data_IF_926407244740
#
_entry.id   IF_926407244740
#
_cell.length_a   1.000
_cell.length_b   1.000
_cell.length_c   1.000
_cell.angle_alpha   90.00
_cell.angle_beta   90.00
_cell.angle_gamma   90.00
#
_symmetry.space_group_name_H-M   'P 1'
#
loop_
_entity.id
_entity.type
_entity.pdbx_description
1 polymer ?
#
# COMPACT_ATOMS: atom_id res chain seq x y z
N UNK A 1 9.28 5.66 29.96
CA UNK A 1 9.45 5.09 28.44
C UNK A 1 10.65 3.60 28.42
N UNK A 2 10.42 2.39 28.07
CA UNK A 2 11.29 1.56 27.92
C UNK A 2 11.57 1.60 26.71
N UNK A 3 13.01 1.56 26.15
CA UNK A 3 13.04 1.50 24.74
C UNK A 3 13.64 -0.14 24.51
N UNK A 4 12.80 -0.60 24.03
CA UNK A 4 13.43 -2.03 23.23
C UNK A 4 13.89 -1.78 22.10
N UNK A 5 15.73 -2.11 22.01
CA UNK A 5 16.05 -2.20 20.83
C UNK A 5 15.91 -2.80 20.05
N UNK A 6 15.39 -2.30 18.39
CA UNK A 6 15.31 -3.45 17.73
C UNK A 6 16.83 -4.41 17.14
N UNK A 7 15.90 -5.97 17.20
CA UNK A 7 16.78 -6.28 17.05
C UNK A 7 17.48 -6.51 15.63
N UNK A 8 18.42 -6.92 15.62
CA UNK A 8 19.07 -7.20 14.00
C UNK A 8 18.51 -7.50 12.81
N UNK A 9 17.58 -9.08 13.49
CA UNK A 9 16.48 -9.89 12.49
C UNK A 9 15.74 -8.75 12.29
N UNK A 10 14.47 -7.92 13.62
CA UNK A 10 13.91 -6.72 13.16
C UNK A 10 14.13 -5.56 12.38
N UNK A 11 15.73 -5.35 12.26
CA UNK A 11 16.37 -4.18 11.46
C UNK A 11 16.55 -4.91 9.74
N UNK A 12 16.46 -6.09 9.65
CA UNK A 12 16.44 -7.04 8.51
C UNK A 12 15.45 -6.76 7.42
N UNK A 13 13.96 -6.93 8.60
CA UNK A 13 12.42 -6.87 8.10
C UNK A 13 12.20 -5.32 8.15
N UNK A 14 12.56 -4.71 9.08
CA UNK A 14 12.38 -3.10 8.80
C UNK A 14 12.76 -2.52 7.78
N UNK A 15 12.20 -2.89 6.59
CA UNK A 15 12.70 -1.90 5.31
C UNK A 15 13.40 -0.67 5.48
N UNK A 16 14.93 -0.61 5.44
CA UNK A 16 15.62 0.26 5.61
C UNK A 16 15.81 1.02 4.36
N UNK A 17 14.60 0.91 3.75
CA UNK A 17 14.80 1.26 1.90
C UNK A 17 14.31 2.72 2.03
N UNK A 18 15.24 3.27 0.84
CA UNK A 18 15.75 4.94 0.88
C UNK A 18 14.43 5.64 0.64
N UNK A 19 13.38 5.09 -0.08
CA UNK A 19 12.85 6.00 -0.54
C UNK A 19 10.98 5.03 0.02
N UNK A 20 10.32 5.94 0.40
CA UNK A 20 8.77 5.03 1.13
C UNK A 20 7.76 5.85 0.51
N UNK A 21 6.92 5.59 -0.36
CA UNK A 21 5.82 5.91 -1.02
C UNK A 21 4.49 6.12 -0.54
N UNK A 22 3.77 7.12 -0.24
CA UNK A 22 2.35 6.35 0.22
C UNK A 22 1.39 6.59 -0.97
N UNK A 23 0.92 5.38 -1.58
CA UNK A 23 -0.22 5.87 -2.57
C UNK A 23 -1.59 5.41 -1.83
N UNK A 24 -2.73 6.00 -2.15
CA UNK A 24 -3.92 6.30 -1.92
C UNK A 24 -5.04 5.22 -3.23
N UNK A 25 -5.26 3.96 -3.19
CA UNK A 25 -6.30 3.25 -3.77
C UNK A 25 -7.25 3.14 -3.67
N UNK A 26 -8.25 4.25 -4.36
CA UNK A 26 -9.63 4.41 -4.33
C UNK A 26 -9.97 2.74 -5.22
N UNK A 27 -11.04 2.17 -4.24
CA UNK A 27 -11.79 1.29 -4.48
C UNK A 27 -13.34 1.11 -5.06
N UNK A 28 -14.08 0.70 -5.81
CA UNK A 28 -15.35 0.82 -6.06
C UNK A 28 -16.03 -1.27 -4.83
N UNK A 29 -16.53 -0.59 -4.24
CA UNK A 29 -16.85 -2.34 -3.52
C UNK A 29 -18.62 -2.34 -3.86
N UNK A 30 -18.92 -3.04 -3.70
CA UNK A 30 -20.80 -3.60 -4.10
C UNK A 30 -20.81 -4.70 -2.93
N UNK A 31 -21.79 -4.61 -1.92
CA UNK A 31 -22.17 -5.46 -1.12
C UNK A 31 -23.81 -5.74 -1.04
N UNK A 32 -24.82 -6.51 -1.80
CA UNK A 32 -26.18 -6.89 -1.33
C UNK A 32 -27.03 -5.87 -2.35
N UNK A 33 -26.21 -5.67 -3.39
CA UNK A 33 -26.77 -4.59 -4.33
C UNK A 33 -26.17 -3.26 -3.86
N UNK A 34 -25.81 -2.32 -2.66
CA UNK A 34 -25.14 -1.37 -2.51
C UNK A 34 -23.80 -1.28 -3.19
N UNK A 35 -23.85 -0.06 -3.61
CA UNK A 35 -22.40 -0.09 -3.94
C UNK A 35 -22.11 1.40 -3.22
N UNK A 36 -20.70 1.02 -2.72
CA UNK A 36 -19.73 2.11 -2.15
C UNK A 36 -18.25 2.48 -2.38
N UNK A 37 -17.51 3.40 -2.26
CA UNK A 37 -16.13 3.97 -2.37
C UNK A 37 -15.61 3.56 -1.67
N UNK A 38 -14.44 2.83 -0.97
CA UNK A 38 -13.01 2.94 0.17
C UNK A 38 -12.57 3.34 -0.53
N UNK A 39 -10.89 3.46 0.14
CA UNK A 39 -10.09 3.75 0.01
C UNK A 39 -8.86 3.03 1.18
N UNK A 40 -8.05 2.32 0.29
CA UNK A 40 -6.75 2.27 0.91
C UNK A 40 -5.46 2.43 0.72
N UNK A 41 -5.14 2.86 1.67
CA UNK A 41 -3.69 3.19 1.88
C UNK A 41 -2.65 1.86 2.31
N UNK A 42 -1.38 2.32 0.90
CA UNK A 42 -0.55 1.25 0.52
C UNK A 42 0.94 2.29 0.70
N UNK A 43 2.06 1.37 1.51
CA UNK A 43 2.98 1.89 1.35
C UNK A 43 3.91 0.75 0.40
N UNK A 44 4.63 1.61 -0.31
CA UNK A 44 5.61 1.02 -1.10
C UNK A 44 6.95 1.80 -0.50
N UNK A 45 7.94 0.90 -0.62
CA UNK A 45 9.06 1.05 0.01
C UNK A 45 10.10 0.45 -1.11
N UNK A 46 11.64 1.62 -1.61
CA UNK A 46 11.94 1.03 -2.66
C UNK A 46 13.96 1.36 -2.02
N UNK A 47 14.29 1.20 -2.75
CA UNK A 47 16.29 1.84 -2.21
C UNK A 47 16.38 2.57 -3.73
N UNK A 48 15.36 1.97 -4.46
CA UNK A 48 15.73 3.00 -5.55
C UNK A 48 14.06 4.37 -6.16
N UNK A 49 14.89 5.72 -6.84
CA UNK A 49 13.34 6.29 -7.58
C UNK A 49 12.84 5.44 -8.20
N UNK A 50 11.19 5.41 -7.95
CA UNK A 50 10.42 4.85 -8.86
C UNK A 50 9.92 5.56 -9.44
N UNK A 51 9.52 5.33 -10.66
CA UNK A 51 8.80 5.86 -11.41
C UNK A 51 7.02 6.09 -11.08
N UNK A 52 6.27 7.45 -11.79
CA UNK A 52 5.20 6.85 -11.35
C UNK A 52 4.31 5.40 -11.60
N UNK A 53 4.67 4.95 -12.88
CA UNK A 53 3.99 3.75 -13.62
C UNK A 53 4.69 2.38 -12.96
N UNK A 54 5.77 2.60 -12.49
CA UNK A 54 5.79 1.29 -11.09
C UNK A 54 5.45 1.67 -10.25
N UNK A 55 4.89 2.88 -9.50
CA UNK A 55 4.39 2.93 -8.38
C UNK A 55 2.97 2.33 -8.31
N UNK A 56 2.62 2.95 -9.75
CA UNK A 56 1.18 2.46 -10.21
C UNK A 56 0.95 0.52 -10.12
N UNK A 57 1.85 0.28 -10.92
CA UNK A 57 1.84 -1.36 -10.86
C UNK A 57 1.88 -2.09 -9.80
N UNK A 58 3.12 -1.13 -8.55
CA UNK A 58 3.45 -2.07 -7.44
C UNK A 58 1.79 -2.02 -6.54
N UNK A 59 0.98 -0.80 -6.44
CA UNK A 59 0.35 -0.54 -5.57
C UNK A 59 -1.03 -1.31 -6.04
N UNK A 60 -0.99 -1.31 -7.54
CA UNK A 60 -2.21 -2.08 -8.06
C UNK A 60 -1.78 -3.80 -7.79
N UNK A 61 -0.51 -3.98 -8.19
CA UNK A 61 -0.31 -5.51 -7.73
C UNK A 61 -0.63 -6.22 -5.89
N UNK A 62 -0.35 -4.75 -5.12
CA UNK A 62 -0.41 -5.26 -4.02
C UNK A 62 -1.85 -5.42 -3.02
N UNK A 63 -2.59 -4.23 -3.90
CA UNK A 63 -4.50 -4.51 -3.86
C UNK A 63 -4.83 -5.92 -4.18
N UNK A 64 -4.42 -5.92 -5.72
CA UNK A 64 -5.31 -7.34 -6.36
C UNK A 64 -4.63 -8.69 -5.72
N UNK A 65 -3.68 -8.03 -4.45
CA UNK A 65 -3.15 -9.65 -3.99
C UNK A 65 -4.29 -9.59 -2.97
N UNK A 66 -4.74 -8.84 -2.19
CA UNK A 66 -5.58 -8.73 -1.02
C UNK A 66 -7.16 -8.79 -1.57
N UNK A 67 -7.09 -8.49 -2.99
CA UNK A 67 -8.60 -8.79 -2.91
C UNK A 67 -8.62 -10.30 -3.32
N UNK A 68 -7.37 -10.56 -3.89
CA UNK A 68 -7.98 -12.08 -4.38
C UNK A 68 -7.05 -13.05 -3.11
N UNK A 69 -6.75 -12.87 -1.77
CA UNK A 69 -6.75 -13.47 -0.72
C UNK A 69 -8.23 -13.44 -0.02
N UNK A 70 -9.11 -12.67 0.03
CA UNK A 70 -10.14 -12.19 -0.09
C UNK A 70 -10.39 -11.98 1.66
N UNK A 71 -9.06 -11.87 2.76
CA UNK A 71 -9.15 -11.97 3.60
C UNK A 71 -9.62 -10.77 4.28
N UNK A 72 -9.44 -9.66 3.69
CA UNK A 72 -9.91 -8.02 4.13
C UNK A 72 -11.24 -7.87 3.10
N UNK A 73 -11.74 -8.59 2.31
CA UNK A 73 -12.71 -8.40 1.15
C UNK A 73 -13.62 -9.18 1.31
N UNK A 74 -13.66 -10.16 1.95
CA UNK A 74 -14.30 -11.10 2.11
C UNK A 74 -15.72 -11.38 2.59
N UNK A 75 -16.86 -9.69 2.47
CA UNK A 75 -17.94 -8.96 2.75
C UNK A 75 -18.49 -8.58 1.60
N UNK A 76 -17.66 -8.34 0.48
CA UNK A 76 -18.28 -7.64 -0.86
C UNK A 76 -18.13 -8.50 -1.69
N UNK A 77 -19.38 -8.24 -2.56
CA UNK A 77 -19.64 -9.23 -3.38
C UNK A 77 -18.85 -8.93 -4.77
N UNK A 78 -18.23 -7.67 -4.62
CA UNK A 78 -17.33 -7.11 -5.65
C UNK A 78 -16.31 -5.94 -5.69
N UNK A 79 -14.99 -6.38 -5.37
CA UNK A 79 -14.41 -5.01 -5.81
C UNK A 79 -13.41 -4.87 -6.76
N UNK A 80 -13.45 -3.94 -7.01
CA UNK A 80 -12.80 -2.90 -7.84
C UNK A 80 -11.63 -1.79 -8.04
N UNK A 81 -10.31 -1.53 -8.55
CA UNK A 81 -9.87 -0.89 -8.53
C UNK A 81 -10.15 0.32 -9.12
N UNK A 82 -10.34 1.44 -8.87
CA UNK A 82 -11.00 2.69 -9.51
C UNK A 82 -10.71 3.74 -10.09
N UNK A 83 -9.44 3.82 -8.79
CA UNK A 83 -8.37 5.63 -8.70
C UNK A 83 -7.20 5.03 -8.48
N UNK A 84 -6.39 5.51 -8.48
CA UNK A 84 -4.77 5.53 -7.66
C UNK A 84 -4.39 7.23 -7.76
N UNK A 85 -4.36 7.65 -6.20
CA UNK A 85 -3.66 8.88 -5.74
C UNK A 85 -2.37 8.60 -5.00
N UNK A 86 -1.05 9.59 -5.65
CA UNK A 86 0.03 9.39 -5.14
C UNK A 86 -0.13 10.93 -3.82
N UNK A 87 0.05 10.16 -2.82
CA UNK A 87 0.23 11.26 -1.42
C UNK A 87 1.29 12.15 -1.48
N UNK A 88 2.41 11.25 -1.48
CA UNK A 88 3.68 11.66 -1.01
C UNK A 88 4.90 10.41 -1.23
N UNK A 89 5.74 11.06 -1.56
CA UNK A 89 7.21 10.28 -0.99
C UNK A 89 8.33 10.74 -0.19
N UNK A 90 8.45 9.84 0.56
CA UNK A 90 10.00 10.52 1.91
C UNK A 90 11.30 9.65 0.86
N UNK A 91 12.00 10.63 1.00
CA UNK A 91 13.49 10.18 0.90
C UNK A 91 14.36 10.63 2.09
N UNK A 92 14.86 9.20 2.92
CA UNK A 92 15.72 9.31 3.92
C UNK A 92 16.66 9.91 3.91
N UNK A 93 17.19 10.14 2.35
CA UNK A 93 19.08 10.94 2.43
C UNK A 93 18.49 11.92 1.93
N UNK A 94 17.05 12.90 2.01
CA UNK A 94 16.66 14.27 1.53
C UNK A 94 17.15 14.83 3.35
N UNK A 95 18.34 15.51 3.10
CA UNK A 95 18.81 16.46 4.39
C UNK A 95 17.66 17.72 4.16
#
# INVERSE_FOLDING_TARGET
MKYYPMTDDVKKFSNNQRFAYNVVVNLYTCKDEKDDYINKNVRIGSNEKLSEEELIQSATNVVNGLIDSKEEFKHYDLVKIVGITFAGAYDRHLK
#
